data_IF_630140794797
#
_entry.id   IF_630140794797
#
_cell.length_a   1.000
_cell.length_b   1.000
_cell.length_c   1.000
_cell.angle_alpha   90.00
_cell.angle_beta   90.00
_cell.angle_gamma   90.00
#
_symmetry.space_group_name_H-M   'P 1'
#
loop_
_entity.id
_entity.type
_entity.pdbx_description
1 polymer ?
#
# COMPACT_ATOMS: atom_id res chain seq x y z
N UNK A 1 -34.32 55.84 32.46
CA UNK A 1 -34.47 54.93 31.32
C UNK A 1 -35.63 53.97 32.12
N UNK A 2 -36.32 54.13 31.21
CA UNK A 2 -37.58 53.10 31.36
C UNK A 2 -37.23 51.74 31.08
N UNK A 3 -36.97 50.56 32.23
CA UNK A 3 -36.59 49.33 32.47
C UNK A 3 -38.13 49.25 31.90
N UNK A 4 -38.56 47.84 30.73
CA UNK A 4 -39.70 47.44 30.06
C UNK A 4 -39.18 45.87 30.82
N UNK A 5 -39.73 45.61 31.58
CA UNK A 5 -40.01 43.87 32.23
C UNK A 5 -40.77 43.22 31.53
N UNK A 6 -40.36 42.35 30.53
CA UNK A 6 -41.30 42.28 29.81
C UNK A 6 -41.14 40.26 30.46
N UNK A 7 -42.28 40.07 30.73
CA UNK A 7 -42.88 38.30 31.37
C UNK A 7 -42.53 37.36 30.01
N UNK A 8 -41.96 36.57 30.34
CA UNK A 8 -41.67 35.78 29.45
C UNK A 8 -42.26 34.17 30.01
N UNK A 9 -43.01 33.48 29.37
CA UNK A 9 -43.06 32.10 30.03
C UNK A 9 -42.00 30.93 29.29
N UNK A 10 -41.81 30.17 29.85
CA UNK A 10 -40.60 28.72 30.17
C UNK A 10 -41.58 28.07 28.69
N UNK A 11 -40.50 27.80 27.70
CA UNK A 11 -41.10 26.73 27.03
C UNK A 11 -40.63 25.66 27.41
N UNK A 12 -41.34 24.54 27.50
CA UNK A 12 -41.29 23.03 27.92
C UNK A 12 -41.30 22.38 26.66
N UNK A 13 -39.80 21.72 26.58
CA UNK A 13 -40.23 20.88 25.27
C UNK A 13 -40.07 19.18 25.84
N UNK A 14 -40.72 18.07 25.20
CA UNK A 14 -41.09 16.66 25.08
C UNK A 14 -40.37 16.10 23.67
N UNK A 15 -39.72 15.04 23.97
CA UNK A 15 -39.51 14.66 22.58
C UNK A 15 -38.76 12.79 22.87
N UNK A 16 -39.57 12.34 21.42
CA UNK A 16 -39.22 11.15 21.86
C UNK A 16 -38.66 10.76 19.94
N UNK A 17 -37.59 9.83 19.91
CA UNK A 17 -36.96 9.42 18.34
C UNK A 17 -35.95 8.57 18.84
N UNK A 18 -35.71 7.62 18.03
CA UNK A 18 -34.61 6.33 17.76
C UNK A 18 -33.19 7.04 17.88
N UNK A 19 -32.63 6.73 18.58
CA UNK A 19 -31.25 7.17 18.67
C UNK A 19 -30.40 6.68 17.59
N UNK A 20 -30.57 5.37 17.35
CA UNK A 20 -29.73 4.97 16.21
C UNK A 20 -30.64 4.16 14.78
N UNK A 21 -30.28 4.63 13.33
CA UNK A 21 -31.16 3.97 12.57
C UNK A 21 -30.36 3.75 11.17
N UNK A 22 -30.61 2.75 10.56
CA UNK A 22 -29.78 1.90 9.94
C UNK A 22 -29.91 3.10 8.89
N UNK A 23 -28.72 3.09 8.06
CA UNK A 23 -28.66 4.42 6.84
C UNK A 23 -29.60 3.92 5.51
N UNK A 24 -30.32 5.32 4.92
CA UNK A 24 -31.65 4.90 3.77
C UNK A 24 -32.86 4.81 4.81
N UNK A 25 -32.71 4.04 6.16
CA UNK A 25 -34.42 4.28 6.44
C UNK A 25 -34.31 5.98 7.08
N UNK A 26 -35.46 5.89 8.03
CA UNK A 26 -36.15 7.14 8.28
C UNK A 26 -35.99 7.26 9.88
N UNK A 27 -35.52 8.40 10.21
CA UNK A 27 -35.24 9.35 12.04
C UNK A 27 -36.78 9.67 11.83
N UNK A 28 -37.77 8.89 12.57
CA UNK A 28 -39.29 8.96 13.34
C UNK A 28 -38.92 10.41 14.74
N UNK A 29 -39.14 11.43 14.78
CA UNK A 29 -39.50 12.19 15.60
C UNK A 29 -40.51 12.76 15.82
N UNK A 30 -40.93 12.51 17.20
CA UNK A 30 -42.31 13.06 17.90
C UNK A 30 -42.11 13.75 19.18
N UNK A 31 -42.96 14.60 19.00
CA UNK A 31 -43.00 15.30 20.82
C UNK A 31 -43.98 15.96 20.70
N UNK A 32 -43.79 16.68 22.32
CA UNK A 32 -44.97 18.02 22.39
C UNK A 32 -43.87 19.20 23.05
N UNK A 33 -44.95 20.36 22.64
CA UNK A 33 -44.18 21.37 22.61
C UNK A 33 -45.02 22.32 23.29
N UNK A 34 -45.05 23.20 24.57
CA UNK A 34 -45.75 24.08 25.47
C UNK A 34 -46.08 25.47 24.88
N UNK A 35 -47.58 26.15 25.33
CA UNK A 35 -47.75 27.13 24.23
C UNK A 35 -49.17 27.03 23.74
N UNK A 36 -48.82 28.08 22.91
CA UNK A 36 -49.94 28.72 21.63
C UNK A 36 -49.99 27.52 20.84
N UNK A 37 -51.15 26.74 19.93
CA UNK A 37 -50.73 26.42 18.91
C UNK A 37 -50.05 26.77 17.80
N UNK A 38 -50.02 26.19 17.01
CA UNK A 38 -49.08 26.46 15.57
C UNK A 38 -47.87 27.12 15.93
N UNK A 39 -47.01 26.30 17.00
CA UNK A 39 -45.59 26.90 16.94
C UNK A 39 -44.67 26.16 15.58
N UNK A 40 -43.98 27.23 15.11
CA UNK A 40 -42.65 26.92 14.16
C UNK A 40 -41.75 26.01 15.57
N UNK A 41 -41.33 25.03 14.56
CA UNK A 41 -39.82 23.72 15.00
C UNK A 41 -39.02 23.89 13.80
N UNK A 42 -38.07 24.46 13.78
CA UNK A 42 -36.61 23.74 13.10
C UNK A 42 -35.91 23.18 13.59
N UNK A 43 -35.66 21.35 12.75
CA UNK A 43 -35.05 20.01 13.20
C UNK A 43 -33.87 20.48 12.47
N UNK A 44 -32.71 19.92 12.43
CA UNK A 44 -31.16 19.99 12.38
C UNK A 44 -30.72 18.71 12.30
N UNK A 45 -30.21 18.05 11.59
CA UNK A 45 -29.14 16.84 11.76
C UNK A 45 -27.73 17.09 10.33
N UNK A 46 -26.92 17.18 10.77
CA UNK A 46 -25.61 17.82 10.28
C UNK A 46 -25.91 18.87 9.15
N UNK A 47 -26.25 18.60 7.99
CA UNK A 47 -26.49 19.94 7.07
C UNK A 47 -27.78 19.43 6.92
N UNK A 48 -29.28 18.75 7.22
CA UNK A 48 -29.98 19.43 6.49
C UNK A 48 -30.94 19.47 7.89
N UNK A 49 -31.15 21.06 7.20
CA UNK A 49 -32.34 21.51 8.32
C UNK A 49 -34.01 21.30 7.70
N UNK A 50 -35.14 21.51 7.98
CA UNK A 50 -36.58 21.16 8.41
C UNK A 50 -37.17 21.80 9.33
N UNK A 51 -38.39 22.60 8.73
CA UNK A 51 -39.02 22.93 9.44
C UNK A 51 -40.59 22.16 9.72
N UNK A 52 -41.38 22.31 10.25
CA UNK A 52 -42.58 21.61 10.68
C UNK A 52 -43.47 22.89 11.90
N UNK A 53 -44.70 22.92 11.79
CA UNK A 53 -45.56 24.07 12.38
C UNK A 53 -46.18 22.42 13.56
N UNK A 54 -46.29 22.79 14.87
CA UNK A 54 -47.05 21.83 15.86
C UNK A 54 -48.23 21.70 15.58
N UNK A 55 -49.15 20.92 15.55
CA UNK A 55 -50.86 20.59 15.53
C UNK A 55 -50.69 20.06 16.86
N UNK A 56 -52.26 21.11 17.48
CA UNK A 56 -52.20 21.04 18.82
C UNK A 56 -51.20 20.49 19.85
N UNK A 57 -49.99 21.25 19.75
CA UNK A 57 -49.23 21.25 20.58
C UNK A 57 -48.27 20.08 20.56
N UNK A 58 -48.27 19.09 19.78
CA UNK A 58 -47.82 17.69 19.26
C UNK A 58 -47.30 18.20 17.77
N UNK A 59 -45.75 17.66 17.54
CA UNK A 59 -45.40 17.36 15.56
C UNK A 59 -45.36 15.48 15.69
N UNK A 60 -44.44 15.62 14.87
CA UNK A 60 -44.37 14.06 13.87
C UNK A 60 -43.59 14.64 11.98
N UNK A 61 -42.58 14.06 12.23
CA UNK A 61 -41.81 14.34 11.41
C UNK A 61 -41.09 13.21 11.57
N UNK A 62 -40.62 12.89 9.71
CA UNK A 62 -39.65 11.84 9.58
C UNK A 62 -38.59 11.94 8.95
N UNK A 63 -37.39 11.92 8.93
CA UNK A 63 -36.26 12.68 8.13
C UNK A 63 -35.71 11.42 7.59
N UNK A 64 -35.35 11.58 6.12
CA UNK A 64 -34.59 10.62 5.40
C UNK A 64 -33.06 10.75 6.02
N UNK A 65 -32.86 9.61 5.64
CA UNK A 65 -30.85 9.24 5.67
C UNK A 65 -30.52 8.99 4.38
N UNK A 66 -30.77 8.82 3.46
CA UNK A 66 -30.46 8.89 2.23
C UNK A 66 -29.41 9.93 1.80
N UNK A 67 -29.30 11.24 2.50
CA UNK A 67 -28.45 12.11 1.87
C UNK A 67 -27.31 12.45 3.27
N UNK A 68 -27.59 11.76 4.08
CA UNK A 68 -26.29 11.84 5.36
C UNK A 68 -25.54 10.87 5.13
N UNK A 69 -24.55 11.16 5.27
CA UNK A 69 -23.20 9.88 5.48
C UNK A 69 -23.43 8.92 6.99
N UNK A 70 -23.31 7.37 7.26
CA UNK A 70 -23.19 6.97 8.34
C UNK A 70 -22.07 7.13 9.16
N UNK A 71 -22.78 7.75 10.20
CA UNK A 71 -22.10 8.34 11.34
C UNK A 71 -22.68 8.90 12.84
N UNK A 72 -22.14 9.36 13.57
CA UNK A 72 -22.43 9.84 14.79
C UNK A 72 -23.27 11.78 14.18
N UNK A 73 -24.28 11.93 15.27
CA UNK A 73 -25.11 12.93 14.89
C UNK A 73 -25.48 13.48 15.25
N UNK A 74 -25.63 14.90 15.90
CA UNK A 74 -26.09 15.90 16.83
C UNK A 74 -27.90 16.31 16.00
N UNK A 75 -28.80 15.91 16.59
CA UNK A 75 -30.39 16.23 16.43
C UNK A 75 -30.20 17.33 16.98
N UNK A 76 -30.47 18.66 16.71
CA UNK A 76 -31.36 19.76 17.08
C UNK A 76 -32.69 20.36 16.76
N UNK A 77 -33.35 20.50 18.18
CA UNK A 77 -34.91 21.38 17.46
C UNK A 77 -34.93 22.15 18.27
N UNK A 78 -34.81 23.28 17.73
CA UNK A 78 -35.12 24.67 17.81
C UNK A 78 -36.81 24.76 17.68
N UNK A 79 -37.32 25.31 18.34
CA UNK A 79 -38.56 26.44 19.05
C UNK A 79 -38.79 27.84 18.93
N UNK A 80 -39.08 28.08 17.81
CA UNK A 80 -39.27 29.85 17.82
C UNK A 80 -40.10 30.44 18.78
N UNK A 81 -39.83 31.76 19.49
CA UNK A 81 -40.90 32.19 20.21
C UNK A 81 -42.12 32.35 19.57
N UNK A 82 -43.05 32.66 20.33
CA UNK A 82 -44.53 32.54 20.17
C UNK A 82 -45.04 33.66 21.20
N UNK A 83 -45.43 34.81 20.65
CA UNK A 83 -45.96 35.46 21.75
C UNK A 83 -45.38 35.58 23.12
N UNK A 84 -46.05 35.48 24.31
CA UNK A 84 -45.27 35.24 25.32
C UNK A 84 -44.17 34.56 25.79
N UNK A 85 -44.03 33.29 24.84
CA UNK A 85 -43.13 32.07 25.44
C UNK A 85 -41.89 32.50 24.36
N UNK A 86 -40.79 31.90 25.35
CA UNK A 86 -39.35 32.11 24.81
C UNK A 86 -39.05 31.01 24.18
N UNK A 87 -37.57 30.99 23.28
CA UNK A 87 -37.04 29.97 22.10
C UNK A 87 -36.57 29.41 23.47
N UNK A 88 -36.29 27.76 23.02
CA UNK A 88 -36.19 26.71 23.54
C UNK A 88 -35.20 26.14 22.49
N UNK A 89 -34.47 24.86 23.00
CA UNK A 89 -33.70 24.50 21.96
C UNK A 89 -33.60 23.24 22.55
N UNK A 90 -33.62 21.92 21.87
CA UNK A 90 -33.24 20.42 22.46
C UNK A 90 -31.80 19.72 21.59
N UNK A 91 -31.33 18.60 22.20
CA UNK A 91 -30.02 18.53 21.48
C UNK A 91 -29.85 17.08 21.94
N UNK A 92 -30.17 16.09 21.26
CA UNK A 92 -29.99 14.63 21.35
C UNK A 92 -29.35 14.02 20.17
N UNK A 93 -27.96 13.40 20.64
CA UNK A 93 -27.41 11.91 20.09
C UNK A 93 -28.08 11.41 19.41
N UNK A 94 -27.36 11.15 17.87
CA UNK A 94 -28.03 10.39 17.06
C UNK A 94 -27.12 9.47 16.38
N UNK A 95 -27.18 8.38 16.12
CA UNK A 95 -26.12 7.54 15.06
C UNK A 95 -26.86 6.92 13.71
N UNK A 96 -26.30 7.12 12.94
CA UNK A 96 -26.73 6.43 11.71
C UNK A 96 -25.55 5.21 11.01
N UNK A 97 -25.98 4.35 11.22
CA UNK A 97 -25.10 2.94 11.03
C UNK A 97 -25.40 2.48 9.63
N UNK A 98 -24.37 1.61 8.89
CA UNK A 98 -24.65 1.00 8.00
C UNK A 98 -24.03 -0.48 8.23
N UNK A 99 -24.76 -1.07 6.54
CA UNK A 99 -24.52 -2.51 6.77
C UNK A 99 -23.13 -2.41 6.20
N UNK A 100 -22.01 -3.58 6.45
CA UNK A 100 -20.87 -3.40 5.89
C UNK A 100 -20.77 -5.06 4.95
N UNK A 101 -20.63 -4.42 3.46
CA UNK A 101 -20.52 -5.33 2.37
C UNK A 101 -19.79 -6.38 2.31
N UNK A 102 -19.54 -7.82 2.31
CA UNK A 102 -18.48 -8.70 2.38
C UNK A 102 -18.72 -9.12 0.70
N UNK A 103 -17.71 -8.85 -0.07
CA UNK A 103 -17.71 -9.78 -1.34
C UNK A 103 -17.01 -10.98 -1.05
N UNK A 104 -17.52 -12.04 -1.97
CA UNK A 104 -17.01 -13.32 -1.94
C UNK A 104 -16.89 -13.51 -3.38
N UNK A 105 -15.21 -13.70 -3.90
CA UNK A 105 -14.28 -13.75 -4.82
C UNK A 105 -14.04 -15.64 -5.39
N UNK A 106 -14.32 -16.09 -5.93
CA UNK A 106 -14.26 -16.86 -6.79
C UNK A 106 -12.97 -16.83 -8.50
N UNK A 107 -11.86 -16.42 -8.35
CA UNK A 107 -11.12 -16.54 -9.53
C UNK A 107 -9.74 -17.57 -9.38
N UNK A 108 -9.02 -17.66 -10.57
CA UNK A 108 -7.79 -18.82 -10.53
C UNK A 108 -6.77 -18.15 -9.96
N UNK A 109 -6.11 -18.75 -9.36
CA UNK A 109 -4.97 -18.52 -9.02
C UNK A 109 -4.12 -17.77 -9.55
N UNK A 110 -4.03 -18.15 -10.94
CA UNK A 110 -2.80 -17.78 -11.69
C UNK A 110 -3.81 -17.38 -13.09
N UNK A 111 -2.96 -16.25 -13.54
CA UNK A 111 -3.50 -15.00 -14.77
C UNK A 111 -1.76 -15.25 -15.95
N UNK A 112 -2.74 -15.10 -16.91
CA UNK A 112 -1.75 -15.06 -17.90
C UNK A 112 -1.88 -13.34 -18.51
N UNK A 113 -0.63 -12.67 -18.43
CA UNK A 113 -0.45 -11.55 -19.29
C UNK A 113 -1.14 -11.22 -20.81
N UNK A 114 -2.11 -10.09 -20.70
CA UNK A 114 -2.59 -9.71 -22.50
C UNK A 114 -4.07 -11.17 -21.97
N UNK A 115 -4.12 -11.74 -21.39
CA UNK A 115 -5.72 -13.20 -21.26
C UNK A 115 -6.47 -12.22 -20.53
N UNK A 116 -7.54 -12.46 -21.02
CA UNK A 116 -8.96 -12.25 -19.82
C UNK A 116 -8.79 -12.73 -18.49
N UNK A 117 -9.01 -12.43 -17.43
CA UNK A 117 -9.30 -13.10 -16.51
C UNK A 117 -10.91 -12.94 -15.97
N UNK A 118 -11.08 -14.37 -15.76
CA UNK A 118 -12.87 -14.30 -15.37
C UNK A 118 -12.81 -14.40 -13.51
N UNK A 119 -13.53 -13.44 -13.43
CA UNK A 119 -13.89 -13.84 -11.44
C UNK A 119 -15.63 -13.45 -11.17
N UNK A 120 -15.58 -14.51 -10.69
CA UNK A 120 -17.64 -14.49 -9.99
C UNK A 120 -17.01 -14.08 -8.87
N UNK A 121 -18.43 -13.21 -8.33
CA UNK A 121 -18.39 -12.10 -7.34
C UNK A 121 -19.99 -12.03 -7.00
N UNK A 122 -19.93 -12.67 -5.66
CA UNK A 122 -21.03 -12.72 -4.64
C UNK A 122 -20.95 -11.64 -3.80
N UNK A 123 -21.96 -10.37 -3.75
CA UNK A 123 -21.76 -9.51 -2.80
C UNK A 123 -22.74 -9.86 -1.55
N UNK A 124 -22.56 -9.89 -0.33
CA UNK A 124 -23.75 -9.79 0.67
C UNK A 124 -23.08 -9.11 1.71
N UNK A 125 -24.08 -8.00 2.43
CA UNK A 125 -25.71 -8.24 1.98
C UNK A 125 -25.62 -6.94 0.51
N UNK A 126 -26.89 -7.67 -0.17
CA UNK A 126 -26.78 -6.87 -1.62
C UNK A 126 -28.25 -5.90 -1.41
N UNK A 127 -27.61 -4.86 -2.63
CA UNK A 127 -29.12 -3.75 -2.78
C UNK A 127 -28.71 -3.53 -4.04
N UNK A 128 -29.84 -3.33 -5.27
CA UNK A 128 -29.85 -2.77 -6.20
C UNK A 128 -28.66 -1.82 -6.50
N UNK A 129 -28.47 -1.74 -8.03
CA UNK A 129 -27.63 -0.70 -7.89
C UNK A 129 -26.28 -0.11 -7.32
N UNK A 130 -25.88 -0.97 -6.56
CA UNK A 130 -24.63 -0.96 -6.02
C UNK A 130 -23.46 -1.23 -6.83
N UNK A 131 -22.64 0.17 -6.44
CA UNK A 131 -21.60 0.26 -7.67
C UNK A 131 -20.55 -0.91 -6.83
N UNK A 132 -19.45 -1.39 -7.71
CA UNK A 132 -18.69 -2.33 -8.25
C UNK A 132 -17.39 -2.13 -8.79
N UNK A 133 -16.27 -1.98 -8.01
CA UNK A 133 -14.94 -1.71 -8.81
C UNK A 133 -14.37 -2.62 -8.74
N UNK A 134 -13.69 -3.35 -10.09
CA UNK A 134 -12.77 -4.66 -9.62
C UNK A 134 -10.95 -4.28 -10.55
N UNK A 135 -10.19 -4.29 -9.97
CA UNK A 135 -8.98 -4.16 -10.42
C UNK A 135 -8.14 -5.12 -10.56
N UNK A 136 -6.98 -5.55 -11.13
CA UNK A 136 -6.41 -6.25 -11.27
C UNK A 136 -4.72 -6.17 -12.50
N UNK A 137 -3.96 -5.47 -11.83
CA UNK A 137 -2.51 -5.29 -12.55
C UNK A 137 -2.60 -4.02 -13.38
N UNK A 138 -3.35 -2.45 -13.06
CA UNK A 138 -3.30 -1.41 -13.20
C UNK A 138 -4.59 -1.37 -14.62
N UNK A 139 -5.17 -2.52 -14.38
CA UNK A 139 -6.65 -2.53 -15.24
C UNK A 139 -7.69 -2.44 -13.97
N UNK A 140 -8.22 -1.94 -14.44
CA UNK A 140 -9.99 -1.61 -13.46
C UNK A 140 -11.35 -1.50 -14.20
N UNK A 141 -12.31 -2.42 -14.06
CA UNK A 141 -13.83 -2.32 -14.45
C UNK A 141 -14.57 -1.73 -13.40
N UNK A 142 -15.30 -0.37 -13.71
CA UNK A 142 -16.58 -0.09 -12.95
C UNK A 142 -17.77 -0.85 -13.33
N UNK A 143 -18.59 -0.79 -12.56
CA UNK A 143 -19.89 -1.36 -12.98
C UNK A 143 -21.38 -1.24 -11.70
N UNK A 144 -22.50 -0.60 -11.93
CA UNK A 144 -23.43 -1.05 -10.92
C UNK A 144 -24.28 -2.01 -10.92
N UNK A 145 -23.72 -2.96 -9.83
CA UNK A 145 -24.32 -4.19 -9.49
C UNK A 145 -25.94 -4.44 -9.70
N UNK A 146 -26.82 -4.91 -10.80
CA UNK A 146 -27.94 -5.60 -10.70
C UNK A 146 -28.34 -7.12 -10.53
N UNK A 147 -27.09 -7.79 -10.21
CA UNK A 147 -27.49 -8.93 -9.13
C UNK A 147 -26.79 -9.43 -8.00
N UNK A 148 -27.07 -9.87 -6.86
CA UNK A 148 -26.00 -9.72 -6.20
C UNK A 148 -24.76 -11.29 -6.47
N UNK A 149 -24.93 -11.95 -7.26
CA UNK A 149 -23.91 -12.81 -8.41
C UNK A 149 -23.51 -12.11 -9.43
N UNK A 150 -22.45 -11.80 -9.70
CA UNK A 150 -22.00 -11.25 -11.25
C UNK A 150 -20.97 -12.58 -11.57
N UNK A 151 -20.38 -12.07 -12.99
CA UNK A 151 -19.47 -12.72 -13.57
C UNK A 151 -19.10 -11.50 -14.43
N UNK A 152 -17.50 -11.27 -14.02
CA UNK A 152 -16.47 -10.07 -14.87
C UNK A 152 -15.89 -10.74 -15.70
N UNK A 153 -15.23 -10.00 -16.37
CA UNK A 153 -13.90 -10.44 -17.33
C UNK A 153 -13.31 -9.05 -17.46
N UNK A 154 -12.10 -9.60 -17.06
CA UNK A 154 -11.08 -8.23 -16.43
C UNK A 154 -9.75 -8.23 -17.54
N UNK A 155 -9.60 -7.44 -18.60
CA UNK A 155 -8.27 -7.45 -19.29
C UNK A 155 -7.06 -7.37 -18.17
N UNK A 156 -6.25 -8.43 -18.84
CA UNK A 156 -4.89 -8.30 -18.30
C UNK A 156 -3.90 -7.42 -19.23
N UNK A 157 -3.36 -6.05 -18.83
CA UNK A 157 -2.29 -5.60 -19.90
C UNK A 157 -1.31 -6.49 -20.12
N UNK A 158 -1.11 -6.40 -22.04
CA UNK A 158 0.17 -7.61 -21.85
C UNK A 158 1.42 -7.32 -21.23
N UNK A 159 1.86 -6.27 -21.11
CA UNK A 159 3.05 -5.64 -20.37
C UNK A 159 3.30 -5.93 -18.85
N UNK A 160 2.13 -6.20 -18.53
CA UNK A 160 2.08 -7.17 -17.01
C UNK A 160 3.21 -7.47 -16.58
N UNK A 161 4.07 -7.30 -15.53
CA UNK A 161 4.92 -8.23 -15.08
C UNK A 161 4.76 -9.13 -14.31
N UNK A 162 5.43 -10.18 -14.59
CA UNK A 162 5.44 -11.51 -13.86
C UNK A 162 5.72 -11.33 -12.59
N UNK A 163 4.74 -11.95 -11.80
CA UNK A 163 4.68 -11.99 -9.97
C UNK A 163 2.67 -11.61 -10.02
N UNK A 164 3.25 -11.88 -8.18
CA UNK A 164 1.64 -11.60 -7.66
C UNK A 164 1.26 -10.43 -7.92
N UNK A 165 0.13 -10.07 -8.26
CA UNK A 165 -0.73 -9.10 -8.24
C UNK A 165 -2.22 -9.16 -7.70
N UNK A 166 -2.49 -8.26 -6.69
CA UNK A 166 -3.59 -7.97 -5.92
C UNK A 166 -4.90 -7.56 -6.90
N UNK A 167 -5.70 -8.84 -6.65
CA UNK A 167 -7.24 -8.66 -7.32
C UNK A 167 -8.20 -7.70 -6.14
N UNK A 168 -8.30 -6.76 -6.49
CA UNK A 168 -8.85 -5.66 -5.80
C UNK A 168 -10.30 -5.94 -5.99
N UNK A 169 -11.34 -6.13 -5.46
CA UNK A 169 -12.61 -5.69 -5.27
C UNK A 169 -13.54 -4.92 -4.12
N UNK A 170 -13.57 -3.43 -4.79
CA UNK A 170 -14.10 -2.47 -4.03
C UNK A 170 -15.70 -2.13 -4.04
N UNK A 171 -16.71 -2.24 -2.99
CA UNK A 171 -17.58 -2.13 -3.22
C UNK A 171 -17.93 -0.97 -2.70
N UNK A 172 -18.81 0.11 -3.39
CA UNK A 172 -18.98 1.76 -3.34
C UNK A 172 -20.30 1.45 -2.06
N UNK A 173 -20.65 2.72 -2.11
CA UNK A 173 -21.57 3.19 -0.77
C UNK A 173 -22.69 3.45 -1.69
N UNK A 174 -23.84 2.88 -1.21
CA UNK A 174 -25.30 3.13 -1.05
C UNK A 174 -26.10 2.64 -0.18
N UNK A 175 -27.03 3.65 0.89
CA UNK A 175 -27.52 2.88 1.84
C UNK A 175 -28.43 1.65 1.36
N UNK A 176 -28.78 0.95 2.16
CA UNK A 176 -28.13 0.72 3.51
C UNK A 176 -26.38 0.42 3.62
N UNK A 177 -25.44 0.33 2.50
CA UNK A 177 -24.59 -0.34 2.70
C UNK A 177 -23.51 0.72 2.84
N UNK A 178 -22.39 0.34 3.23
CA UNK A 178 -21.45 1.54 3.94
C UNK A 178 -20.06 1.34 2.78
N UNK A 179 -20.25 0.13 2.02
CA UNK A 179 -19.41 -0.57 1.36
C UNK A 179 -18.90 -1.67 1.93
N UNK A 180 -17.35 -1.70 1.20
CA UNK A 180 -16.90 -2.93 1.52
C UNK A 180 -15.36 -3.11 0.69
N UNK A 181 -14.67 -4.17 0.94
CA UNK A 181 -13.66 -4.63 0.29
C UNK A 181 -12.99 -5.80 0.82
N UNK A 182 -12.18 -6.18 -0.72
CA UNK A 182 -11.74 -7.42 -0.65
C UNK A 182 -10.22 -7.54 -2.04
N UNK A 183 -9.40 -8.43 -1.12
CA UNK A 183 -8.42 -8.16 -1.80
C UNK A 183 -7.71 -9.71 -1.78
N UNK A 184 -7.03 -9.95 -3.22
CA UNK A 184 -6.53 -11.43 -3.19
C UNK A 184 -5.42 -11.28 -4.19
N UNK A 185 -3.97 -11.88 -3.91
CA UNK A 185 -2.99 -11.92 -4.66
C UNK A 185 -3.35 -13.05 -5.82
N UNK A 186 -2.89 -12.64 -7.32
CA UNK A 186 -3.52 -13.41 -8.17
C UNK A 186 -1.89 -13.66 -9.22
N UNK A 187 -1.20 -14.69 -8.85
CA UNK A 187 -0.15 -14.91 -9.93
C UNK A 187 -0.05 -14.58 -11.41
N UNK A 188 0.58 -13.89 -11.62
CA UNK A 188 0.61 -13.24 -12.64
C UNK A 188 1.95 -14.38 -13.66
N UNK A 189 1.66 -14.69 -14.96
CA UNK A 189 2.86 -15.27 -15.75
C UNK A 189 2.48 -14.26 -17.16
N UNK A 190 3.79 -13.86 -17.25
CA UNK A 190 3.87 -12.71 -18.67
C UNK A 190 4.92 -13.38 -19.34
N UNK A 191 4.53 -14.43 -20.52
CA UNK A 191 4.98 -15.13 -21.55
C UNK A 191 5.81 -14.75 -22.32
N UNK A 192 6.12 -12.92 -22.55
CA UNK A 192 7.18 -11.97 -23.24
C UNK A 192 8.54 -12.21 -22.23
N UNK A 193 8.22 -12.30 -20.41
CA UNK A 193 9.36 -12.30 -19.70
C UNK A 193 10.24 -13.64 -19.96
N UNK A 194 9.57 -14.30 -20.05
CA UNK A 194 9.58 -16.21 -20.55
C UNK A 194 10.51 -16.53 -21.59
N UNK A 195 9.56 -15.66 -22.60
CA UNK A 195 9.87 -15.99 -24.42
C UNK A 195 11.25 -15.34 -24.19
N UNK A 196 11.72 -13.78 -24.73
CA UNK A 196 12.73 -13.03 -24.88
C UNK A 196 14.25 -13.56 -24.19
N UNK A 197 13.82 -14.29 -22.84
CA UNK A 197 15.30 -14.50 -22.52
C UNK A 197 15.53 -16.14 -23.43
N UNK A 198 14.53 -16.51 -23.42
CA UNK A 198 14.93 -18.07 -24.43
C UNK A 198 15.53 -18.16 -25.70
N UNK A 199 14.47 -16.67 -26.35
CA UNK A 199 14.98 -16.53 -27.61
C UNK A 199 16.17 -15.66 -27.81
N UNK A 200 16.74 -14.85 -27.00
CA UNK A 200 17.73 -14.65 -27.15
C UNK A 200 19.00 -15.52 -26.44
N UNK A 201 18.59 -16.83 -25.93
CA UNK A 201 19.59 -18.15 -25.42
C UNK A 201 19.72 -19.01 -27.11
N UNK A 202 18.44 -19.48 -27.30
CA UNK A 202 18.42 -19.45 -28.61
C UNK A 202 19.45 -19.07 -29.67
N UNK A 203 19.35 -17.91 -30.26
CA UNK A 203 20.14 -16.74 -31.07
C UNK A 203 21.72 -16.72 -30.70
N UNK A 204 22.23 -16.98 -29.44
CA UNK A 204 23.46 -17.10 -28.78
C UNK A 204 23.76 -18.14 -29.44
N UNK A 205 22.68 -19.37 -29.24
CA UNK A 205 23.72 -20.79 -29.49
C UNK A 205 23.85 -20.76 -31.46
N UNK A 206 22.55 -20.21 -31.68
CA UNK A 206 22.89 -20.27 -33.35
C UNK A 206 23.84 -19.87 -33.69
N UNK A 207 24.36 -18.32 -33.23
CA UNK A 207 25.17 -17.53 -33.56
C UNK A 207 27.03 -18.29 -33.40
N UNK A 208 26.52 -19.02 -32.38
CA UNK A 208 28.33 -20.05 -31.76
C UNK A 208 28.04 -21.12 -32.71
N UNK A 209 26.95 -21.60 -33.43
CA UNK A 209 27.03 -22.63 -34.24
C UNK A 209 27.33 -22.60 -35.65
N UNK A 210 27.38 -20.94 -36.02
CA UNK A 210 27.21 -20.78 -37.41
C UNK A 210 29.29 -20.23 -37.71
N UNK A 211 30.04 -20.23 -36.51
CA UNK A 211 31.03 -19.34 -36.25
C UNK A 211 31.00 -17.73 -36.44
N UNK A 212 30.10 -17.27 -36.12
CA UNK A 212 30.07 -15.44 -35.99
C UNK A 212 30.15 -15.39 -34.70
N UNK A 213 30.13 -15.85 -33.93
CA UNK A 213 30.51 -15.32 -32.14
C UNK A 213 31.23 -16.54 -31.89
N UNK A 214 32.26 -16.46 -32.11
CA UNK A 214 33.31 -16.97 -30.64
C UNK A 214 32.81 -17.32 -29.35
N UNK A 215 32.19 -18.09 -28.89
CA UNK A 215 32.34 -17.54 -27.61
C UNK A 215 33.48 -17.97 -26.75
N UNK A 216 34.05 -17.18 -26.35
CA UNK A 216 35.65 -17.20 -25.95
C UNK A 216 35.37 -18.30 -24.92
N UNK A 217 35.97 -19.45 -24.96
CA UNK A 217 36.32 -20.42 -23.89
C UNK A 217 36.99 -19.23 -22.58
N UNK A 218 36.81 -19.60 -21.27
CA UNK A 218 37.46 -19.06 -21.04
C UNK A 218 38.62 -19.79 -20.95
N UNK A 219 40.06 -19.22 -20.89
CA UNK A 219 41.30 -20.08 -21.11
C UNK A 219 41.21 -20.47 -19.71
N UNK A 220 41.37 -22.06 -19.52
CA UNK A 220 41.88 -22.69 -18.63
C UNK A 220 43.41 -22.16 -18.35
N UNK A 221 43.58 -21.64 -17.30
CA UNK A 221 44.69 -21.21 -16.96
C UNK A 221 46.49 -21.74 -16.85
N UNK A 222 46.87 -21.64 -18.08
CA UNK A 222 47.76 -22.39 -18.51
C UNK A 222 48.70 -21.18 -17.72
N UNK A 223 49.29 -22.31 -17.16
CA UNK A 223 50.43 -21.68 -15.74
C UNK A 223 51.67 -21.95 -17.12
N UNK A 224 52.21 -20.55 -17.38
CA UNK A 224 53.11 -19.94 -17.63
C UNK A 224 53.98 -19.54 -16.78
N UNK A 225 55.24 -20.10 -15.73
CA UNK A 225 56.33 -19.72 -15.27
C UNK A 225 56.92 -18.02 -15.61
N UNK A 226 56.87 -17.05 -15.70
CA UNK A 226 57.68 -15.46 -15.97
C UNK A 226 59.10 -15.67 -14.92
N UNK A 227 60.38 -15.32 -15.22
CA UNK A 227 61.39 -15.33 -14.32
C UNK A 227 60.89 -14.69 -12.90
N UNK A 228 62.32 -14.68 -11.74
CA UNK A 228 62.35 -13.67 -11.11
C UNK A 228 63.13 -12.70 -11.29
N UNK A 229 62.00 -11.76 -9.99
CA UNK A 229 62.67 -10.68 -9.10
C UNK A 229 63.39 -9.52 -9.99
N UNK A 230 63.30 -7.76 -9.52
CA UNK A 230 62.89 -7.67 -7.88
C UNK A 230 62.05 -7.31 -7.22
N UNK A 231 60.85 -7.10 -5.61
CA UNK A 231 60.04 -6.46 -5.21
C UNK A 231 60.34 -5.32 -5.41
N UNK A 232 59.44 -4.14 -5.84
CA UNK A 232 58.95 -2.96 -5.29
C UNK A 232 58.28 -2.31 -4.98
N UNK A 233 56.73 -2.14 -4.40
CA UNK A 233 55.96 -1.05 -4.52
C UNK A 233 54.52 -1.84 -4.57
N UNK A 234 54.41 -2.18 -3.26
CA UNK A 234 52.41 -2.18 -2.75
C UNK A 234 51.78 -1.06 -3.53
N UNK A 235 50.78 -1.72 -3.94
CA UNK A 235 49.83 -1.42 -4.54
C UNK A 235 48.29 -2.20 -3.87
N UNK A 236 47.72 -1.87 -2.64
CA UNK A 236 46.73 -2.03 -2.23
C UNK A 236 45.35 -2.38 -3.00
N UNK A 237 45.24 -3.09 -4.11
CA UNK A 237 44.07 -3.49 -4.51
C UNK A 237 43.89 -4.51 -4.85
N UNK A 238 42.59 -5.50 -3.83
CA UNK A 238 42.04 -6.49 -4.19
C UNK A 238 42.24 -7.19 -5.12
N UNK A 239 42.84 -8.94 -5.61
CA UNK A 239 42.74 -9.08 -6.87
C UNK A 239 41.49 -9.30 -7.43
N UNK A 240 41.28 -9.41 -8.73
CA UNK A 240 39.83 -9.34 -9.34
C UNK A 240 39.06 -10.88 -8.51
N UNK A 241 39.85 -11.74 -8.77
CA UNK A 241 38.97 -13.02 -8.38
C UNK A 241 38.74 -13.06 -6.65
N UNK A 242 39.26 -12.35 -5.86
CA UNK A 242 39.37 -12.03 -4.11
C UNK A 242 37.58 -11.25 -4.42
N UNK A 243 37.44 -10.63 -5.31
CA UNK A 243 35.98 -9.29 -5.08
C UNK A 243 34.75 -10.63 -5.47
N UNK A 244 35.49 -10.74 -6.89
CA UNK A 244 34.31 -12.32 -7.21
C UNK A 244 33.87 -13.56 -6.89
N UNK A 245 34.99 -13.97 -5.37
CA UNK A 245 34.34 -14.40 -4.36
C UNK A 245 33.99 -13.96 -3.24
N UNK A 246 33.73 -13.12 -2.81
CA UNK A 246 32.85 -12.28 -2.00
C UNK A 246 31.48 -12.01 -2.76
N UNK A 247 31.57 -11.94 -3.50
CA UNK A 247 30.19 -11.10 -4.69
C UNK A 247 29.37 -12.15 -4.53
N UNK A 248 29.98 -13.81 -5.53
CA UNK A 248 29.10 -14.66 -5.12
C UNK A 248 28.59 -15.36 -3.89
N UNK A 249 29.10 -15.16 -2.46
CA UNK A 249 28.56 -15.25 -1.70
C UNK A 249 28.04 -14.26 -1.27
N UNK A 250 27.87 -12.91 -1.07
CA UNK A 250 26.78 -12.49 -1.31
C UNK A 250 26.06 -12.79 -1.44
N UNK A 251 25.35 -12.85 -2.62
CA UNK A 251 24.54 -13.14 -3.84
C UNK A 251 24.08 -14.75 -3.20
N UNK A 252 24.92 -15.22 -2.70
CA UNK A 252 24.08 -17.27 -2.62
C UNK A 252 23.31 -16.60 -1.15
N UNK A 253 23.68 -16.11 -0.58
CA UNK A 253 22.53 -15.83 0.69
C UNK A 253 21.82 -14.36 0.59
N UNK A 254 21.79 -13.63 -0.93
CA UNK A 254 20.50 -12.74 -0.83
C UNK A 254 19.12 -13.76 -1.56
N UNK A 255 18.19 -13.10 -1.59
CA UNK A 255 16.74 -13.63 -1.88
C UNK A 255 17.06 -12.62 -3.82
N UNK A 256 16.94 -14.15 -4.15
CA UNK A 256 16.84 -14.23 -5.94
C UNK A 256 15.99 -13.60 -6.89
N UNK A 257 14.91 -13.05 -6.18
CA UNK A 257 14.48 -11.88 -6.78
C UNK A 257 14.41 -10.28 -6.53
N UNK A 258 15.85 -10.48 -6.16
CA UNK A 258 16.54 -8.68 -5.64
C UNK A 258 17.18 -8.49 -6.42
N UNK A 259 18.59 -9.55 -6.59
CA UNK A 259 19.81 -9.64 -7.60
C UNK A 259 19.70 -9.29 -9.08
N UNK A 260 18.57 -9.84 -9.57
CA UNK A 260 18.51 -9.28 -11.14
C UNK A 260 18.09 -8.11 -11.01
N UNK A 261 17.92 -7.12 -10.50
CA UNK A 261 17.97 -5.54 -10.41
C UNK A 261 19.31 -4.57 -10.61
N UNK A 262 19.65 -3.84 -11.69
CA UNK A 262 21.02 -3.87 -11.92
C UNK A 262 21.41 -2.81 -10.86
N UNK A 263 20.45 -1.55 -10.10
CA UNK A 263 21.22 -1.26 -8.76
C UNK A 263 21.78 -1.69 -8.04
N UNK A 264 20.84 -2.93 -7.67
CA UNK A 264 21.50 -3.98 -6.73
C UNK A 264 22.63 -4.56 -7.02
N UNK A 265 22.65 -5.52 -7.86
CA UNK A 265 23.55 -5.37 -8.49
C UNK A 265 25.10 -4.61 -8.06
N UNK A 266 24.74 -3.15 -8.81
CA UNK A 266 25.99 -2.31 -8.53
C UNK A 266 26.19 -2.16 -7.06
N UNK A 267 24.83 -1.72 -6.01
CA UNK A 267 25.56 -1.66 -4.60
C UNK A 267 26.45 -2.96 -4.47
N UNK A 268 25.91 -4.20 -4.71
CA UNK A 268 26.59 -5.80 -4.60
C UNK A 268 28.14 -5.18 -4.81
N UNK A 269 28.37 -4.90 -6.22
CA UNK A 269 30.17 -4.61 -6.36
C UNK A 269 30.36 -3.94 -5.84
N UNK A 270 29.95 -2.88 -5.52
CA UNK A 270 31.06 -1.45 -4.25
C UNK A 270 31.05 -2.42 -3.21
N UNK A 271 29.90 -2.84 -2.71
CA UNK A 271 30.06 -3.82 -1.24
C UNK A 271 31.34 -4.53 -1.29
N UNK A 272 31.40 -5.72 -2.49
CA UNK A 272 32.10 -6.71 -2.80
C UNK A 272 33.75 -6.43 -2.05
N UNK A 273 33.70 -5.26 -2.96
CA UNK A 273 35.13 -4.69 -3.48
C UNK A 273 35.68 -3.93 -2.05
N UNK A 274 34.77 -3.28 -0.98
CA UNK A 274 35.24 -3.07 0.09
C UNK A 274 35.41 -3.55 1.32
N UNK A 275 34.43 -5.19 0.89
CA UNK A 275 34.42 -6.30 1.82
C UNK A 275 36.19 -7.04 1.69
N UNK A 276 36.71 -6.99 0.51
CA UNK A 276 37.61 -8.04 -0.29
C UNK A 276 38.79 -6.89 0.35
N UNK A 277 38.80 -5.51 -0.07
CA UNK A 277 39.79 -4.87 1.10
C UNK A 277 39.86 -4.82 2.41
N UNK A 278 38.70 -4.74 3.32
CA UNK A 278 38.83 -4.52 4.66
C UNK A 278 39.20 -5.75 5.29
N UNK A 279 39.01 -7.43 4.60
CA UNK A 279 39.76 -8.71 4.42
C UNK A 279 41.37 -8.67 4.50
N UNK A 280 42.11 -7.89 3.54
CA UNK A 280 42.97 -7.72 3.30
C UNK A 280 43.78 -7.25 4.51
N UNK A 281 43.18 -5.69 4.97
CA UNK A 281 43.64 -5.07 6.30
C UNK A 281 43.56 -5.67 7.22
N UNK A 282 42.47 -6.50 6.96
CA UNK A 282 41.86 -7.23 8.88
C UNK A 282 42.24 -8.72 9.19
N UNK A 283 42.69 -8.99 7.84
CA UNK A 283 43.23 -11.15 7.82
C UNK A 283 41.86 -11.45 8.18
N UNK A 284 40.07 -10.65 8.19
CA UNK A 284 39.25 -11.26 8.73
C UNK A 284 38.28 -11.82 7.46
N UNK A 285 37.94 -12.59 6.87
CA UNK A 285 37.88 -12.99 5.72
C UNK A 285 36.19 -13.54 5.80
N UNK A 286 35.23 -13.07 4.86
CA UNK A 286 33.48 -13.31 4.98
C UNK A 286 33.28 -14.85 4.60
N UNK A 287 32.84 -15.41 5.72
CA UNK A 287 32.61 -17.04 5.71
C UNK A 287 31.10 -17.27 4.72
N UNK A 288 31.41 -18.18 4.21
CA UNK A 288 30.07 -19.01 3.63
C UNK A 288 28.84 -18.75 3.91
N UNK A 289 28.74 -18.84 5.41
CA UNK A 289 27.47 -19.17 6.48
C UNK A 289 27.46 -17.84 6.65
N UNK A 290 28.02 -17.27 6.78
CA UNK A 290 28.22 -15.84 7.97
C UNK A 290 27.27 -14.41 6.99
N UNK A 291 26.74 -13.86 7.68
CA UNK A 291 25.62 -12.71 7.61
C UNK A 291 26.71 -11.41 7.47
N UNK A 292 26.25 -10.27 6.71
CA UNK A 292 27.10 -8.70 6.49
C UNK A 292 27.01 -8.14 7.90
N UNK A 293 25.78 -8.88 9.04
CA UNK A 293 26.12 -7.89 10.21
C UNK A 293 27.07 -8.78 11.40
N UNK A 294 27.12 -10.33 10.79
CA UNK A 294 27.94 -10.98 11.71
C UNK A 294 29.64 -11.00 11.14
N UNK A 295 29.94 -10.64 9.96
CA UNK A 295 30.84 -9.84 9.12
C UNK A 295 31.59 -8.53 10.33
N UNK A 296 30.80 -7.65 10.03
CA UNK A 296 30.62 -6.29 10.51
C UNK A 296 31.19 -6.89 11.91
N UNK A 297 30.74 -7.47 13.17
CA UNK A 297 31.22 -7.58 14.30
C UNK A 297 32.26 -8.75 14.43
N UNK A 298 32.44 -9.11 13.30
CA UNK A 298 33.69 -10.12 13.64
C UNK A 298 35.55 -9.12 13.21
N UNK A 299 35.06 -7.71 12.58
CA UNK A 299 35.50 -6.74 12.10
C UNK A 299 35.83 -5.56 12.95
N UNK A 300 35.29 -5.55 13.91
CA UNK A 300 34.76 -5.06 15.08
C UNK A 300 36.20 -4.82 16.12
N UNK A 301 36.75 -3.50 16.18
CA UNK A 301 37.95 -4.00 17.02
C UNK A 301 39.24 -3.74 15.84
N UNK A 302 39.29 -4.25 15.28
CA UNK A 302 40.26 -4.51 14.25
C UNK A 302 40.55 -3.49 12.91
N UNK A 303 39.33 -2.71 12.88
CA UNK A 303 39.23 -0.94 12.01
C UNK A 303 39.55 0.00 12.92
N UNK A 304 40.54 1.17 12.71
CA UNK A 304 40.07 2.60 13.10
C UNK A 304 38.36 2.81 13.17
N UNK A 305 37.95 3.10 14.42
CA UNK A 305 36.71 3.36 14.15
C UNK A 305 35.23 4.12 13.18
N UNK A 306 36.17 5.16 12.69
CA UNK A 306 35.65 5.92 11.62
C UNK A 306 35.73 5.14 10.42
N UNK A 307 36.81 4.20 10.24
CA UNK A 307 36.59 3.73 8.79
C UNK A 307 35.35 2.51 9.20
N UNK A 308 35.76 1.36 10.04
CA UNK A 308 34.19 1.07 10.50
C UNK A 308 32.84 1.75 10.55
N UNK A 309 32.76 2.63 10.92
CA UNK A 309 31.60 3.53 10.42
C UNK A 309 30.74 3.59 9.19
N UNK A 310 31.67 3.97 8.38
CA UNK A 310 31.87 3.70 6.57
C UNK A 310 31.68 2.17 6.39
N UNK A 311 32.20 0.94 6.68
CA UNK A 311 31.73 0.13 6.56
C UNK A 311 30.30 -0.42 7.08
N UNK A 312 30.36 0.16 7.99
CA UNK A 312 28.83 0.06 8.95
C UNK A 312 27.61 0.46 7.47
N UNK A 313 28.15 1.59 7.49
CA UNK A 313 27.00 2.24 6.59
C UNK A 313 26.95 2.40 5.88
N UNK A 314 27.49 1.20 4.83
CA UNK A 314 28.08 0.69 3.37
C UNK A 314 26.91 -0.95 3.66
N UNK A 315 27.22 -1.44 4.57
CA UNK A 315 26.43 -2.78 5.06
C UNK A 315 25.18 -2.35 5.13
N UNK A 316 24.67 -1.39 5.77
CA UNK A 316 23.29 -0.85 5.66
C UNK A 316 22.50 -0.70 4.53
N UNK A 317 23.44 0.15 3.06
CA UNK A 317 22.75 0.58 2.76
C UNK A 317 22.13 -1.09 1.34
N UNK A 318 23.72 -1.99 1.65
CA UNK A 318 23.32 -3.36 0.75
C UNK A 318 22.46 -4.59 1.52
N UNK A 319 22.23 -4.08 3.15
CA UNK A 319 21.47 -5.11 3.64
C UNK A 319 19.79 -4.26 3.16
N UNK A 320 19.85 -3.13 2.72
CA UNK A 320 18.25 -2.63 2.37
C UNK A 320 17.98 -2.57 1.29
N UNK A 321 19.38 -2.75 0.39
CA UNK A 321 19.05 -3.38 -1.10
C UNK A 321 18.69 -4.46 -1.04
N UNK A 322 19.32 -5.28 -0.50
CA UNK A 322 19.21 -6.86 -0.38
C UNK A 322 17.92 -7.47 0.30
N UNK A 323 17.41 -7.23 1.06
CA UNK A 323 16.32 -7.74 2.14
C UNK A 323 15.31 -6.94 2.41
N UNK A 324 14.77 -5.28 2.31
CA UNK A 324 13.76 -4.44 1.70
C UNK A 324 12.89 -4.37 0.78
N UNK A 325 12.12 -4.12 0.44
CA UNK A 325 11.06 -4.36 -0.50
C UNK A 325 11.42 -3.23 -1.51
N UNK A 326 12.35 -2.21 -1.03
CA UNK A 326 12.12 -1.14 -1.97
C UNK A 326 13.63 -1.74 -3.09
N UNK A 327 14.04 -0.58 -3.95
CA UNK A 327 14.59 -0.94 -4.96
C UNK A 327 16.00 0.86 -4.67
N UNK A 328 17.00 0.33 -4.61
CA UNK A 328 18.24 1.80 -4.42
C UNK A 328 17.54 2.53 -5.77
N UNK A 329 17.70 4.01 -5.47
CA UNK A 329 18.28 4.76 -6.41
C UNK A 329 19.35 4.82 -6.69
N UNK A 330 19.25 5.76 -7.87
CA UNK A 330 21.15 6.27 -7.73
C UNK A 330 21.58 6.64 -7.38
N UNK A 331 20.89 7.57 -5.87
CA UNK A 331 22.06 8.47 -5.41
C UNK A 331 22.23 7.36 -4.26
N UNK A 332 21.83 6.14 -3.67
CA UNK A 332 22.12 5.67 -3.02
C UNK A 332 23.30 4.79 -3.62
N UNK A 333 23.12 4.20 -5.05
CA UNK A 333 24.41 3.63 -5.83
C UNK A 333 25.75 4.55 -5.85
N UNK A 334 25.22 5.55 -6.25
CA UNK A 334 26.37 6.79 -5.95
C UNK A 334 27.38 6.75 -4.53
N UNK A 335 26.42 7.04 -3.34
CA UNK A 335 26.77 6.50 -1.96
C UNK A 335 27.55 5.78 -1.74
N UNK A 336 26.74 4.41 -2.08
CA UNK A 336 27.44 2.81 -1.96
C UNK A 336 29.71 2.89 -2.60
N UNK A 337 29.29 3.47 -3.38
CA UNK A 337 30.73 3.63 -4.43
C UNK A 337 31.47 4.92 -3.56
N UNK A 338 31.00 5.88 -3.37
CA UNK A 338 31.88 6.48 -2.46
C UNK A 338 32.33 6.26 -1.41
N UNK A 339 31.52 5.37 -0.35
CA UNK A 339 32.15 4.73 0.77
C UNK A 339 32.89 3.62 0.21
N UNK A 340 32.65 3.02 -0.65
CA UNK A 340 33.51 1.58 -1.23
C UNK A 340 35.42 2.32 -1.43
N UNK A 341 35.23 3.45 -1.79
CA UNK A 341 36.01 5.11 -2.31
C UNK A 341 37.12 5.01 -1.02
N UNK A 342 36.32 5.36 -0.50
CA UNK A 342 36.85 5.74 1.19
C UNK A 342 37.61 4.30 1.93
N UNK A 343 36.73 2.88 1.54
CA UNK A 343 37.47 1.83 2.18
C UNK A 343 38.81 1.33 1.29
N UNK A 344 38.67 1.71 0.37
CA UNK A 344 39.69 1.74 -0.69
C UNK A 344 41.38 2.18 -0.43
N UNK A 345 41.16 2.97 0.33
CA UNK A 345 42.49 3.92 0.82
C UNK A 345 42.62 3.70 1.38
#
# INVERSE_FOLDING_TARGET
>A
MTNITVIYNSTYIAINYTGAVLWGGQINVSGFISGPPNRLITLSIGNLNMSITTVNNAFNISIPTSDLLPGNYSLSIYVTPNGTYAPTTYVGALMIYALIAKPNVSVSNVAIAGLPVRASINVSPWVSGLPITVSLGGSAISLNLTSPNITITLATPLLLGMGVHDLVVSVGQRPPIGGGYYARGIFVVNPLEIALPAIALIMVMFLARFGIVRLRRSPQQETQALPTLPMTATITTPRPAEVKAVEERIIKLAPSGKINIPSVKEVVMALSQAIATVSMKTEVKLKPTQTLREYLTAVRGKLDPQVYSVLSELVGIAEYALYSPRVPTPVDVARAWELAKVLSQ
#
